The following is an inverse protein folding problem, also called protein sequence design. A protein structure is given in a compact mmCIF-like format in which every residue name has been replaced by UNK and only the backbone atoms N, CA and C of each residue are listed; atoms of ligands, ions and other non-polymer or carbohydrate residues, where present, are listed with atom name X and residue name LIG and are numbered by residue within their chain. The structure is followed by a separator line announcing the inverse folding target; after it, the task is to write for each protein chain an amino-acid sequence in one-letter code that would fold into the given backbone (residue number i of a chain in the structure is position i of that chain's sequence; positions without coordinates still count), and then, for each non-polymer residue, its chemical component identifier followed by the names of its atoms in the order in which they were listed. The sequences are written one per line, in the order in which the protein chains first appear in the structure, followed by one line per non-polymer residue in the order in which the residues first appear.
data_IF_356464409327
#
_entry.id   IF_356464409327
#
_cell.length_a   1.000
_cell.length_b   1.000
_cell.length_c   1.000
_cell.angle_alpha   90.00
_cell.angle_beta   90.00
_cell.angle_gamma   90.00
#
_symmetry.space_group_name_H-M   'P 1'
#
loop_
_entity.id
_entity.type
_entity.pdbx_description
1 polymer ?
#
# COMPACT_ATOMS: atom_id res chain seq x y z
N UNK A 1 9.46 16.50 33.63
CA UNK A 1 8.26 16.91 33.46
C UNK A 1 8.09 16.59 31.74
N UNK A 2 7.67 15.24 30.85
CA UNK A 2 7.73 15.04 29.49
C UNK A 2 6.55 16.12 29.30
N UNK A 3 6.77 17.19 28.61
CA UNK A 3 5.74 17.75 27.70
C UNK A 3 5.57 17.19 26.63
N UNK A 4 4.29 16.75 26.43
CA UNK A 4 3.40 15.79 25.66
C UNK A 4 4.09 17.24 24.44
N UNK A 5 4.46 17.01 23.84
CA UNK A 5 5.00 18.32 22.68
C UNK A 5 3.72 17.80 21.51
N UNK A 6 2.24 17.94 21.65
CA UNK A 6 1.40 17.86 20.10
C UNK A 6 2.23 18.84 19.24
N UNK A 7 3.27 18.46 18.66
CA UNK A 7 3.71 18.87 17.36
C UNK A 7 2.30 19.75 16.35
N UNK A 8 1.80 20.55 16.24
CA UNK A 8 0.38 20.60 15.70
C UNK A 8 0.85 19.98 14.16
N UNK A 9 0.10 20.02 13.66
CA UNK A 9 0.44 19.21 11.97
C UNK A 9 0.70 20.98 10.97
N UNK A 10 2.19 20.98 10.47
CA UNK A 10 2.19 21.90 9.49
C UNK A 10 1.30 22.56 8.72
N UNK A 11 1.44 23.85 8.22
CA UNK A 11 0.48 24.42 7.21
C UNK A 11 0.55 23.43 5.88
N UNK A 12 1.75 22.87 5.51
CA UNK A 12 1.82 21.81 4.68
C UNK A 12 1.09 20.55 4.92
N UNK A 13 0.67 20.07 5.97
CA UNK A 13 -0.25 18.97 6.48
C UNK A 13 -1.31 19.36 6.16
N UNK A 14 -1.75 20.30 6.90
CA UNK A 14 -3.22 20.67 6.71
C UNK A 14 -4.12 20.95 5.27
N UNK A 15 -2.75 21.37 4.35
CA UNK A 15 -3.37 21.71 2.70
C UNK A 15 -3.26 20.46 2.52
N UNK A 16 -2.39 19.59 2.19
CA UNK A 16 -2.71 18.21 2.04
C UNK A 16 -3.72 17.58 2.34
N UNK A 17 -3.73 17.50 3.07
CA UNK A 17 -4.70 16.70 4.30
C UNK A 17 -6.26 17.59 3.74
N UNK A 18 -6.41 18.51 3.35
CA UNK A 18 -7.67 19.50 2.82
C UNK A 18 -7.69 18.76 1.23
N UNK A 19 -6.44 18.98 0.46
CA UNK A 19 -6.20 18.90 -1.03
C UNK A 19 -6.69 17.31 -1.08
N UNK A 20 -6.13 15.88 -0.27
CA UNK A 20 -6.45 14.93 -0.51
C UNK A 20 -8.08 13.97 -0.36
N UNK A 21 -8.33 14.85 0.65
CA UNK A 21 -9.73 15.06 1.06
C UNK A 21 -10.92 14.99 -0.21
N UNK A 22 -10.16 16.66 -0.88
CA UNK A 22 -10.94 17.15 -1.99
C UNK A 22 -11.11 16.06 -3.25
N UNK A 23 -9.84 15.77 -3.23
CA UNK A 23 -9.64 14.27 -4.62
C UNK A 23 -10.60 13.15 -4.17
N UNK A 24 -10.40 12.99 -3.23
CA UNK A 24 -11.49 11.55 -2.52
C UNK A 24 -12.30 11.65 -2.56
N UNK A 25 -13.24 12.82 -2.25
CA UNK A 25 -14.77 13.11 -2.28
C UNK A 25 -15.10 13.22 -3.71
N UNK A 26 -14.32 13.82 -4.60
CA UNK A 26 -14.48 14.41 -5.71
C UNK A 26 -14.33 12.73 -6.56
N UNK A 27 -13.38 11.74 -6.38
CA UNK A 27 -13.35 10.48 -7.05
C UNK A 27 -14.60 9.80 -6.63
N UNK A 28 -15.16 9.78 -5.34
CA UNK A 28 -16.03 8.78 -5.08
C UNK A 28 -17.03 8.83 -5.53
N UNK A 29 -17.46 10.28 -5.60
CA UNK A 29 -18.67 10.76 -6.14
C UNK A 29 -19.05 10.67 -7.22
N UNK A 30 -18.35 10.37 -8.52
CA UNK A 30 -18.13 9.83 -9.71
C UNK A 30 -19.06 8.30 -10.00
N UNK A 31 -20.43 9.08 -10.53
CA UNK A 31 -21.59 7.72 -10.75
C UNK A 31 -20.72 6.44 -11.30
N UNK A 32 -19.69 6.72 -12.42
CA UNK A 32 -19.13 5.57 -13.28
C UNK A 32 -18.51 4.72 -12.32
N UNK A 33 -18.43 4.65 -10.87
CA UNK A 33 -17.02 3.66 -9.80
C UNK A 33 -18.03 2.61 -9.54
N UNK A 34 -17.73 1.52 -9.44
CA UNK A 34 -17.97 0.39 -9.19
C UNK A 34 -17.93 0.17 -7.80
N UNK A 35 -19.38 -0.60 -7.04
CA UNK A 35 -18.82 -0.54 -5.63
C UNK A 35 -17.92 -0.97 -4.95
N UNK A 36 -16.91 -1.88 -6.04
CA UNK A 36 -15.69 -2.73 -5.61
C UNK A 36 -14.61 -1.96 -5.53
N UNK A 37 -14.75 -0.92 -6.83
CA UNK A 37 -13.64 0.15 -7.12
C UNK A 37 -14.05 1.28 -5.84
N UNK A 38 -14.73 1.52 -5.52
CA UNK A 38 -15.42 2.71 -4.27
C UNK A 38 -14.90 2.44 -2.91
N UNK A 39 -15.06 0.85 -2.88
CA UNK A 39 -14.27 0.46 -1.64
C UNK A 39 -12.69 0.45 -1.63
N UNK A 40 -12.22 0.12 -2.76
CA UNK A 40 -10.97 0.15 -2.54
C UNK A 40 -10.23 1.28 -2.34
N UNK A 41 -10.50 2.39 -2.86
CA UNK A 41 -10.33 4.05 -2.57
C UNK A 41 -9.83 4.37 -1.31
N UNK A 42 -8.88 4.99 -1.22
CA UNK A 42 -9.03 5.74 0.51
C UNK A 42 -8.12 6.94 0.12
N UNK A 43 -8.43 7.83 1.03
CA UNK A 43 -7.80 9.31 1.37
C UNK A 43 -6.32 9.43 1.05
N UNK A 44 -5.93 8.47 1.62
CA UNK A 44 -3.90 8.29 1.20
C UNK A 44 -3.64 7.90 -0.17
N UNK A 45 -4.31 7.41 -0.64
CA UNK A 45 -3.99 7.11 -2.46
C UNK A 45 -3.98 8.46 -3.35
N UNK A 46 -4.37 9.70 -2.46
CA UNK A 46 -4.35 11.11 -3.19
C UNK A 46 -2.92 11.74 -2.31
N UNK A 47 -2.38 11.16 -1.33
CA UNK A 47 -1.10 11.99 -0.32
C UNK A 47 0.11 11.67 -1.33
N UNK A 48 0.32 12.82 -2.71
CA UNK A 48 1.12 12.26 -3.74
C UNK A 48 2.64 12.47 -3.01
N UNK A 49 2.67 13.63 -2.27
CA UNK A 49 3.97 14.03 -1.21
C UNK A 49 4.14 12.94 0.15
N UNK A 50 3.37 11.76 0.04
CA UNK A 50 3.54 11.08 1.49
C UNK A 50 3.74 11.87 2.61
N UNK A 51 3.49 12.92 2.52
CA UNK A 51 3.25 14.13 3.43
C UNK A 51 1.92 13.89 5.02
N UNK A 52 1.03 12.89 4.54
CA UNK A 52 0.14 12.26 5.40
C UNK A 52 0.34 11.07 6.49
N UNK A 53 1.72 10.46 5.34
CA UNK A 53 2.58 9.67 6.12
C UNK A 53 3.56 10.01 7.17
N UNK A 54 2.65 10.85 8.06
CA UNK A 54 3.88 11.18 9.02
C UNK A 54 4.46 9.61 10.32
N UNK A 55 4.83 9.61 9.58
CA UNK A 55 6.27 8.30 10.40
C UNK A 55 6.86 9.56 10.68
N UNK A 56 8.06 9.45 11.59
CA UNK A 56 9.30 10.52 12.03
C UNK A 56 10.38 9.81 10.82
N UNK A 57 10.43 9.24 9.65
CA UNK A 57 10.68 8.77 8.90
C UNK A 57 10.78 9.57 8.29
N UNK A 58 12.27 9.96 6.98
CA UNK A 58 12.87 10.77 6.51
C UNK A 58 12.46 10.21 5.51
N UNK A 59 12.22 11.28 4.24
CA UNK A 59 12.63 10.39 2.57
C UNK A 59 13.69 9.23 2.48
N UNK A 60 14.42 9.87 3.14
CA UNK A 60 15.44 8.51 2.88
C UNK A 60 14.88 7.23 3.36
N UNK A 61 15.01 7.38 4.43
CA UNK A 61 13.96 5.86 5.38
C UNK A 61 12.89 5.22 4.29
N UNK A 62 12.17 6.24 4.19
CA UNK A 62 10.86 5.54 3.52
C UNK A 62 11.22 5.18 2.12
N UNK A 63 12.27 5.96 1.43
CA UNK A 63 13.10 4.94 0.32
C UNK A 63 13.31 3.72 0.47
N UNK A 64 14.30 3.33 1.69
CA UNK A 64 14.92 2.17 2.06
C UNK A 64 13.67 1.05 2.64
N UNK A 65 12.96 1.16 3.14
CA UNK A 65 11.71 0.60 3.24
C UNK A 65 10.78 0.21 2.19
N UNK A 66 10.87 1.18 0.98
CA UNK A 66 9.88 0.43 -0.27
C UNK A 66 10.89 -0.35 -1.25
N UNK A 67 12.04 -0.08 -0.66
CA UNK A 67 13.35 -1.32 -1.03
C UNK A 67 13.41 -2.74 -0.12
N UNK A 68 13.22 -2.67 0.49
CA UNK A 68 12.86 -3.59 1.35
C UNK A 68 12.15 -4.56 1.41
N UNK A 69 10.66 -3.34 1.14
CA UNK A 69 9.54 -4.07 0.97
C UNK A 69 9.40 -4.90 -0.50
N UNK A 70 9.83 -4.34 -1.28
CA UNK A 70 10.07 -4.80 -2.86
C UNK A 70 10.78 -5.87 -3.19
N UNK A 71 12.22 -6.68 -2.43
CA UNK A 71 12.95 -7.37 -2.39
C UNK A 71 12.48 -8.99 -1.39
N UNK A 72 11.39 -7.99 -0.30
CA UNK A 72 10.89 -9.16 0.29
C UNK A 72 9.69 -9.84 -0.22
N UNK A 73 8.70 -8.48 -1.51
CA UNK A 73 7.70 -9.17 -2.18
C UNK A 73 8.82 -10.19 -3.22
N UNK A 74 9.59 -10.12 -3.91
CA UNK A 74 9.93 -11.23 -4.81
C UNK A 74 10.27 -12.03 -4.34
N UNK A 75 11.33 -12.13 -3.15
CA UNK A 75 11.40 -13.27 -2.78
C UNK A 75 10.05 -14.22 -2.41
N UNK A 76 8.95 -13.46 -1.83
CA UNK A 76 7.58 -14.35 -1.41
C UNK A 76 7.33 -14.84 -2.99
N UNK A 77 7.48 -13.69 -3.96
CA UNK A 77 6.86 -14.39 -5.32
C UNK A 77 7.40 -15.65 -5.69
N UNK A 78 8.87 -15.71 -5.51
CA UNK A 78 9.81 -16.45 -6.24
C UNK A 78 9.15 -18.14 -4.77
N UNK A 79 8.68 -17.57 -3.88
CA UNK A 79 8.93 -19.24 -2.88
C UNK A 79 7.18 -19.72 -3.33
N UNK A 80 6.18 -18.77 -3.65
CA UNK A 80 5.29 -19.11 -3.79
C UNK A 80 4.93 -19.60 -5.52
N UNK A 81 5.80 -19.31 -6.03
CA UNK A 81 6.34 -19.65 -7.74
C UNK A 81 6.83 -21.65 -7.36
N UNK A 82 7.42 -21.39 -7.00
CA UNK A 82 7.94 -22.60 -6.65
C UNK A 82 7.14 -23.92 -5.90
N UNK A 83 6.46 -23.03 -5.02
CA UNK A 83 5.13 -23.88 -4.48
C UNK A 83 4.39 -24.47 -5.42
N UNK A 84 4.02 -23.80 -6.52
CA UNK A 84 2.64 -23.37 -7.09
C UNK A 84 3.64 -24.82 -7.98
N UNK A 85 4.56 -24.68 -8.73
CA UNK A 85 5.27 -25.74 -9.81
C UNK A 85 5.42 -26.81 -9.09
N UNK A 86 5.69 -27.55 -7.43
CA UNK A 86 6.20 -28.05 -7.16
C UNK A 86 4.52 -29.26 -6.99
N UNK A 87 3.74 -28.38 -6.52
CA UNK A 87 1.94 -29.08 -6.63
C UNK A 87 1.75 -29.49 -8.08
N UNK A 88 1.96 -28.84 -9.18
CA UNK A 88 2.02 -29.26 -10.31
C UNK A 88 2.75 -30.57 -10.51
N UNK A 89 3.98 -30.72 -10.17
CA UNK A 89 4.82 -31.53 -10.52
C UNK A 89 4.09 -33.30 -9.96
N UNK A 90 3.70 -32.74 -8.83
CA UNK A 90 3.13 -33.73 -7.74
C UNK A 90 2.01 -34.27 -8.01
N UNK A 91 0.93 -33.06 -8.69
CA UNK A 91 0.00 -33.66 -8.66
C UNK A 91 0.09 -34.43 -10.15
N UNK A 92 0.87 -34.56 -11.05
CA UNK A 92 0.84 -35.00 -12.48
C UNK A 92 0.79 -36.42 -12.08
N UNK A 93 1.90 -36.75 -11.30
CA UNK A 93 2.40 -38.04 -10.78
C UNK A 93 1.29 -39.63 -10.34
N UNK A 94 -0.27 -38.71 -10.37
CA UNK A 94 -1.43 -39.20 -9.72
C UNK A 94 -2.26 -40.43 -10.91
N UNK A 95 -1.80 -39.29 -12.39
CA UNK A 95 -2.59 -40.25 -13.21
C UNK A 95 -1.78 -41.70 -13.85
N UNK A 96 -0.83 -41.34 -13.48
CA UNK A 96 -0.52 -43.15 -13.96
C UNK A 96 -1.05 -44.12 -13.45
N UNK A 97 -2.18 -44.74 -13.41
CA UNK A 97 -2.86 -45.89 -13.13
C UNK A 97 -2.68 -46.79 -14.77
N UNK A 98 -2.11 -47.92 -14.59
CA UNK A 98 -1.87 -49.06 -15.37
C UNK A 98 -2.91 -49.57 -16.16
#
# INVERSE_FOLDING_TARGET
MIYDAFIEPSGTHIEMMKHAYQCYYTTISNGNLTPEARKSIKVKDFDFLDVLNSGDKTTFEKSEERKAKSNEKQSNDITSLGEAIKKQVLGKKRNGKK
#
